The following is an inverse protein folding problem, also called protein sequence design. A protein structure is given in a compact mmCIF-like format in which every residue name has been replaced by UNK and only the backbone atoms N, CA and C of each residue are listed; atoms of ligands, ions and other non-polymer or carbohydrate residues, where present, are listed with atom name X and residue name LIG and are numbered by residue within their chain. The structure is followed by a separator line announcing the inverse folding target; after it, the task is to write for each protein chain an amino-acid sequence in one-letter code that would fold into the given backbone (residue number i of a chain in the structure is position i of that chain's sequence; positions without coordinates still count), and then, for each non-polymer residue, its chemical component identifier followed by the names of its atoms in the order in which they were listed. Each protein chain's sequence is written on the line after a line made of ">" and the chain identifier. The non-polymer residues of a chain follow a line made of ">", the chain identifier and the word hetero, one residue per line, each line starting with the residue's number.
data_IF_494453429167
#
_entry.id   IF_494453429167
#
_cell.length_a   1.000
_cell.length_b   1.000
_cell.length_c   1.000
_cell.angle_alpha   90.00
_cell.angle_beta   90.00
_cell.angle_gamma   90.00
#
_symmetry.space_group_name_H-M   'P 1'
#
loop_
_entity.id
_entity.type
_entity.pdbx_description
1 polymer ?
#
# COMPACT_ATOMS: atom_id res chain seq x y z
N UNK A 1 -11.15 23.35 -33.73
CA UNK A 1 -10.85 22.08 -33.31
C UNK A 1 -11.36 22.06 -31.95
N UNK A 2 -12.32 20.92 -31.73
CA UNK A 2 -12.39 20.26 -30.38
C UNK A 2 -11.54 19.68 -29.91
N UNK A 3 -10.65 20.76 -28.68
CA UNK A 3 -9.96 19.39 -27.80
C UNK A 3 -11.07 18.43 -26.71
N UNK A 4 -10.45 17.46 -27.74
CA UNK A 4 -10.93 15.96 -27.55
C UNK A 4 -9.97 15.67 -25.83
N UNK A 5 -10.52 16.29 -24.74
CA UNK A 5 -9.95 15.99 -23.70
C UNK A 5 -11.03 14.39 -22.94
N UNK A 6 -10.62 13.69 -23.69
CA UNK A 6 -10.34 12.29 -23.43
C UNK A 6 -10.17 12.19 -21.76
N UNK A 7 -11.25 12.35 -20.90
CA UNK A 7 -11.46 12.04 -19.95
C UNK A 7 -10.20 11.08 -19.37
N UNK A 8 -8.94 10.65 -18.91
CA UNK A 8 -8.23 10.41 -18.01
C UNK A 8 -8.74 9.01 -17.41
N UNK A 9 -9.69 7.76 -18.28
CA UNK A 9 -10.21 7.23 -17.02
C UNK A 9 -9.22 6.89 -15.94
N UNK A 10 -9.36 7.27 -14.67
CA UNK A 10 -8.41 6.76 -13.79
C UNK A 10 -8.99 5.64 -13.49
N UNK A 11 -7.85 4.62 -14.31
CA UNK A 11 -7.80 3.08 -14.32
C UNK A 11 -7.94 3.04 -12.49
N UNK A 12 -8.49 2.04 -11.94
CA UNK A 12 -8.11 1.72 -10.36
C UNK A 12 -7.38 0.76 -10.58
N UNK A 13 -6.31 0.66 -9.68
CA UNK A 13 -5.31 0.03 -9.46
C UNK A 13 -5.59 -0.69 -8.03
N UNK A 14 -5.76 -2.45 -8.20
CA UNK A 14 -5.46 -2.51 -6.96
C UNK A 14 -3.67 -3.32 -6.72
N UNK A 15 -3.45 -2.97 -5.53
CA UNK A 15 -1.85 -3.58 -4.79
C UNK A 15 -1.65 -3.99 -3.88
N UNK A 16 -1.38 -5.36 -4.30
CA UNK A 16 -1.30 -6.73 -2.88
C UNK A 16 0.14 -6.32 -3.00
N UNK A 17 0.37 -6.03 -1.55
CA UNK A 17 2.06 -6.04 -0.81
C UNK A 17 1.84 -7.69 0.02
N UNK A 18 2.80 -8.48 -0.54
CA UNK A 18 3.77 -9.94 0.61
C UNK A 18 4.78 -9.71 1.02
N UNK A 19 4.67 -9.16 2.40
CA UNK A 19 5.75 -9.24 3.24
C UNK A 19 6.05 -9.53 4.34
N UNK A 20 7.54 -9.33 5.07
CA UNK A 20 7.76 -10.01 6.60
C UNK A 20 7.76 -8.26 7.36
N UNK A 21 7.47 -8.87 9.07
CA UNK A 21 7.35 -8.12 9.98
C UNK A 21 8.52 -7.84 10.51
N UNK A 22 9.28 -6.86 11.41
CA UNK A 22 9.72 -6.83 11.84
C UNK A 22 9.26 -6.82 13.56
N UNK A 23 8.18 -6.11 13.56
CA UNK A 23 7.32 -5.96 14.75
C UNK A 23 6.27 -7.17 15.05
N UNK A 24 5.08 -6.88 15.74
CA UNK A 24 4.27 -7.82 16.05
C UNK A 24 3.16 -7.43 14.92
N UNK A 25 2.34 -7.94 13.96
CA UNK A 25 1.15 -7.64 13.36
C UNK A 25 0.08 -7.22 13.99
N UNK A 26 -0.11 -7.18 15.41
CA UNK A 26 -0.89 -6.24 15.97
C UNK A 26 -0.38 -4.74 15.91
N UNK A 27 0.96 -4.58 16.44
CA UNK A 27 1.62 -2.99 16.12
C UNK A 27 1.42 -2.71 14.67
N UNK A 28 2.24 -3.40 13.72
CA UNK A 28 2.08 -3.33 12.10
C UNK A 28 0.06 -2.41 11.92
N UNK A 29 -0.76 -3.36 12.03
CA UNK A 29 -2.24 -3.18 11.91
C UNK A 29 -2.76 -1.97 12.87
N UNK A 30 -1.77 -1.67 13.87
CA UNK A 30 -2.52 -0.28 14.73
C UNK A 30 -1.90 0.59 14.12
N UNK A 31 -0.40 0.55 14.08
CA UNK A 31 0.08 1.80 12.82
C UNK A 31 -0.50 1.93 11.77
N UNK A 32 -1.03 1.09 10.99
CA UNK A 32 -1.37 0.95 9.47
C UNK A 32 -3.23 1.77 9.97
N UNK A 33 -3.56 1.47 10.66
CA UNK A 33 -5.27 1.87 11.18
C UNK A 33 -5.32 3.48 12.23
N UNK A 34 -4.28 4.20 12.45
CA UNK A 34 -3.74 5.28 12.78
C UNK A 34 -4.22 6.30 12.29
N UNK A 35 -5.05 7.52 12.79
CA UNK A 35 -5.62 8.28 12.02
C UNK A 35 -4.94 9.04 11.31
N UNK A 36 -3.52 9.43 11.19
CA UNK A 36 -3.22 10.15 10.98
C UNK A 36 -2.45 9.28 9.53
N UNK A 37 -1.98 7.64 9.94
CA UNK A 37 -1.63 7.15 8.55
C UNK A 37 -2.83 6.80 7.42
N UNK A 38 -4.29 6.38 8.10
CA UNK A 38 -5.27 6.91 7.26
C UNK A 38 -5.75 8.16 6.47
N UNK A 39 -5.35 9.78 7.25
CA UNK A 39 -5.43 10.46 6.54
C UNK A 39 -4.42 10.63 5.33
N UNK A 40 -3.52 10.55 5.96
CA UNK A 40 -2.18 10.42 4.59
C UNK A 40 -2.74 9.09 3.55
N UNK A 41 -2.93 8.43 3.87
CA UNK A 41 -3.56 7.94 2.69
C UNK A 41 -4.49 8.55 1.59
N UNK A 42 -5.79 9.00 2.54
CA UNK A 42 -6.69 9.63 1.43
C UNK A 42 -6.70 10.77 0.77
N UNK A 43 -5.19 11.84 1.50
CA UNK A 43 -4.67 12.09 0.52
C UNK A 43 -4.15 12.18 -0.61
N UNK A 44 -3.26 10.79 -0.59
CA UNK A 44 -3.42 10.06 -1.79
C UNK A 44 -3.83 9.74 -2.17
N UNK A 45 -5.57 10.00 -2.12
CA UNK A 45 -6.54 8.19 -2.97
C UNK A 45 -6.71 7.32 -2.85
N UNK A 46 -5.66 6.71 -1.68
CA UNK A 46 -5.73 5.43 -1.83
C UNK A 46 -6.72 5.01 -0.55
N UNK A 47 -7.06 3.98 -0.43
CA UNK A 47 -7.55 2.94 0.20
C UNK A 47 -6.81 1.40 0.93
N UNK A 48 -6.97 1.69 2.14
CA UNK A 48 -6.90 -0.08 2.58
C UNK A 48 -8.06 -1.17 3.07
N UNK A 49 -7.99 -2.19 1.94
CA UNK A 49 -9.45 -2.86 2.53
C UNK A 49 -9.17 -4.33 3.05
N UNK A 50 -7.79 -4.53 3.20
CA UNK A 50 -7.87 -5.59 3.56
C UNK A 50 -6.29 -5.63 4.22
N UNK A 51 -6.13 -6.29 5.50
CA UNK A 51 -4.56 -6.50 6.02
C UNK A 51 -4.90 -7.63 7.18
N UNK A 52 -3.72 -8.65 6.44
CA UNK A 52 -3.71 -10.18 6.81
C UNK A 52 -2.35 -10.33 7.30
N UNK A 53 -2.06 -11.12 8.51
CA UNK A 53 -0.94 -12.04 8.77
C UNK A 53 -1.10 -13.48 8.46
N UNK A 54 -0.46 -14.12 8.19
CA UNK A 54 -0.27 -15.41 7.52
C UNK A 54 -0.51 -16.23 8.57
N UNK A 55 -1.29 -17.06 8.36
CA UNK A 55 -1.34 -18.39 9.34
C UNK A 55 -0.62 -19.40 9.89
N UNK A 56 0.49 -19.47 8.78
CA UNK A 56 1.43 -20.48 8.85
C UNK A 56 2.56 -19.73 9.31
N UNK A 57 2.39 -18.49 9.32
CA UNK A 57 4.15 -17.66 9.74
C UNK A 57 3.86 -16.11 10.57
N UNK A 58 3.67 -16.01 11.49
CA UNK A 58 3.48 -14.95 12.62
C UNK A 58 4.07 -13.55 11.96
N UNK A 59 5.31 -13.36 11.02
CA UNK A 59 6.21 -12.84 10.60
C UNK A 59 6.10 -12.30 9.30
N UNK A 60 4.95 -12.94 8.69
CA UNK A 60 4.68 -12.69 7.18
C UNK A 60 3.08 -12.26 7.07
N UNK A 61 3.03 -11.08 6.58
CA UNK A 61 1.74 -10.11 6.31
C UNK A 61 1.53 -9.92 5.34
N UNK A 62 0.11 -9.66 4.91
CA UNK A 62 0.04 -8.75 3.77
C UNK A 62 -1.21 -7.51 4.03
N UNK A 63 -0.93 -6.39 2.58
CA UNK A 63 -2.03 -5.78 2.39
C UNK A 63 -2.53 -5.19 1.55
N UNK A 64 -3.67 -5.24 1.22
CA UNK A 64 -3.97 -4.64 -0.19
C UNK A 64 -4.72 -3.34 0.01
N UNK A 65 -4.19 -2.63 -1.16
CA UNK A 65 -4.98 -1.16 -1.19
C UNK A 65 -5.75 -1.09 -2.61
N UNK A 66 -6.48 -0.14 -2.73
CA UNK A 66 -7.22 0.38 -3.95
C UNK A 66 -7.07 1.34 -4.10
N UNK A 67 -6.39 2.35 -5.00
CA UNK A 67 -6.55 3.54 -5.34
C UNK A 67 -6.04 3.88 -6.83
N UNK A 68 -5.67 5.30 -7.39
CA UNK A 68 -5.20 5.14 -9.13
C UNK A 68 -4.16 4.49 -8.91
N UNK A 69 -3.96 4.09 -10.79
CA UNK A 69 -2.81 3.73 -11.23
C UNK A 69 -1.59 4.68 -10.78
N UNK A 70 -0.10 3.47 -10.63
CA UNK A 70 1.03 4.08 -10.34
C UNK A 70 1.63 4.46 -8.82
N UNK A 71 0.21 5.51 -8.47
CA UNK A 71 0.57 6.18 -6.79
C UNK A 71 0.91 4.86 -5.94
N UNK A 72 0.82 3.63 -5.43
CA UNK A 72 0.84 2.91 -4.55
C UNK A 72 2.86 2.92 -5.53
N UNK A 73 2.59 2.20 -6.57
CA UNK A 73 4.12 1.58 -7.28
C UNK A 73 5.24 2.69 -7.01
N UNK A 74 4.61 4.05 -7.06
CA UNK A 74 5.31 4.81 -7.16
C UNK A 74 6.23 5.60 -5.81
N UNK A 75 5.09 5.23 -4.79
CA UNK A 75 5.57 5.41 -3.55
C UNK A 75 6.56 4.32 -3.00
N UNK A 76 6.27 3.26 -3.50
CA UNK A 76 6.34 1.59 -3.13
C UNK A 76 7.78 1.63 -3.68
N UNK A 77 8.52 2.22 -5.07
CA UNK A 77 9.59 2.36 -5.61
C UNK A 77 10.58 3.53 -5.09
N UNK A 78 10.22 4.43 -4.60
CA UNK A 78 11.09 5.66 -4.40
C UNK A 78 12.08 5.37 -2.82
N UNK A 79 13.14 5.12 -3.12
CA UNK A 79 13.77 5.56 -1.70
C UNK A 79 13.62 6.53 -0.75
N UNK A 80 13.34 6.98 -0.77
CA UNK A 80 13.18 7.74 -0.05
C UNK A 80 11.83 7.92 0.78
N UNK A 81 10.86 6.90 0.42
CA UNK A 81 9.62 6.64 1.31
C UNK A 81 9.94 4.99 1.78
N UNK A 82 11.59 4.49 1.81
CA UNK A 82 11.31 3.19 2.45
C UNK A 82 11.71 3.87 3.94
N UNK A 83 11.94 4.49 4.73
CA UNK A 83 12.19 4.89 5.96
C UNK A 83 10.87 4.90 6.62
N UNK A 84 9.58 5.27 5.84
CA UNK A 84 8.25 5.56 6.21
C UNK A 84 7.58 4.09 6.18
N UNK A 85 7.58 3.62 5.31
CA UNK A 85 7.04 2.03 5.20
C UNK A 85 7.82 1.67 5.92
N UNK A 86 9.41 1.14 6.51
CA UNK A 86 9.71 0.61 7.83
C UNK A 86 9.03 0.74 9.41
N UNK A 87 8.78 2.00 9.35
CA UNK A 87 8.48 2.63 10.49
C UNK A 87 6.75 1.36 11.02
N UNK A 88 6.15 1.56 10.18
CA UNK A 88 4.90 0.21 10.12
C UNK A 88 5.70 -0.58 10.61
N UNK A 89 6.75 -1.31 10.70
CA UNK A 89 7.28 -2.72 10.93
C UNK A 89 6.98 -3.34 9.37
N UNK A 90 7.03 -2.55 8.44
CA UNK A 90 6.93 -3.81 7.35
C UNK A 90 9.17 -3.49 6.88
N UNK A 91 9.00 -5.12 6.77
CA UNK A 91 10.43 -5.24 6.20
C UNK A 91 10.10 -5.40 4.78
N UNK A 92 11.14 -3.91 3.89
CA UNK A 92 10.58 -3.57 2.66
C UNK A 92 11.78 -4.66 1.56
N UNK A 93 12.96 -5.06 2.39
CA UNK A 93 13.26 -6.19 1.61
C UNK A 93 13.07 -7.31 1.64
N UNK A 94 12.61 -7.85 0.34
CA UNK A 94 12.25 -9.29 -0.01
C UNK A 94 10.19 -9.15 -0.23
N UNK A 95 9.66 -7.92 0.07
CA UNK A 95 8.62 -7.24 -0.50
C UNK A 95 7.98 -8.16 -2.35
N UNK A 96 7.03 -8.56 -1.83
CA UNK A 96 6.65 -8.86 -3.58
C UNK A 96 5.48 -8.33 -3.66
N UNK A 97 5.34 -7.28 -4.88
CA UNK A 97 4.42 -6.16 -5.20
C UNK A 97 3.32 -7.04 -6.42
N UNK A 98 2.24 -7.58 -6.44
CA UNK A 98 1.41 -7.71 -7.32
C UNK A 98 0.20 -6.59 -7.68
N UNK A 99 0.15 -6.17 -8.91
CA UNK A 99 -1.05 -5.17 -9.20
C UNK A 99 -2.13 -5.75 -10.40
N UNK A 100 -3.37 -4.82 -10.24
CA UNK A 100 -4.17 -5.15 -10.71
C UNK A 100 -4.52 -4.27 -11.31
N UNK A 101 -5.12 -3.90 -12.51
CA UNK A 101 -6.03 -2.89 -12.87
C UNK A 101 -7.87 -3.49 -12.90
N UNK A 102 -8.60 -2.76 -12.98
CA UNK A 102 -10.09 -2.49 -12.90
C UNK A 102 -10.89 -1.49 -13.68
#
# INVERSE_FOLDING_TARGET
>A
MTENTLTEHNVTETTVLDFRLSNSFEEYRDYMNAPEQQAMFAEMGVTTFYIGVCQSDPKRATVMFQGPENVLCDVFTNPQTKPVVEASGHVYDGTVITRWLA
#
